data_IF_457325380466
#
_entry.id   IF_457325380466
#
_cell.length_a   1.000
_cell.length_b   1.000
_cell.length_c   1.000
_cell.angle_alpha   90.00
_cell.angle_beta   90.00
_cell.angle_gamma   90.00
#
_symmetry.space_group_name_H-M   'P 1'
#
loop_
_entity.id
_entity.type
_entity.pdbx_description
1 polymer ?
#
# COMPACT_ATOMS: atom_id res chain seq x y z
N UNK A 1 29.36 34.01 -27.92
CA UNK A 1 29.59 34.25 -26.26
C UNK A 1 29.53 33.26 -25.13
N UNK A 2 29.81 32.03 -25.41
CA UNK A 2 29.97 30.87 -24.43
C UNK A 2 30.94 31.31 -23.53
N UNK A 3 30.13 31.19 -22.30
CA UNK A 3 30.48 31.32 -20.70
C UNK A 3 30.53 29.69 -20.19
N UNK A 4 31.90 29.04 -20.18
CA UNK A 4 31.96 27.91 -19.61
C UNK A 4 32.42 28.48 -17.98
N UNK A 5 32.30 27.49 -17.33
CA UNK A 5 32.73 27.53 -15.58
C UNK A 5 31.89 27.78 -14.52
N UNK A 6 31.13 27.33 -13.67
CA UNK A 6 32.26 27.08 -12.37
C UNK A 6 31.12 25.70 -12.23
N UNK A 7 32.06 24.72 -11.29
CA UNK A 7 31.74 23.35 -10.73
C UNK A 7 32.04 23.69 -9.55
N UNK A 8 31.09 24.04 -8.45
CA UNK A 8 30.93 24.46 -7.09
C UNK A 8 31.04 23.26 -6.35
N UNK A 9 32.11 22.70 -5.97
CA UNK A 9 32.79 21.17 -4.70
C UNK A 9 32.38 21.89 -3.39
N UNK A 10 31.43 22.29 -3.02
CA UNK A 10 30.98 22.15 -1.56
C UNK A 10 31.75 21.07 -0.57
N UNK A 11 33.07 21.42 -0.36
CA UNK A 11 33.42 20.83 1.69
C UNK A 11 32.94 20.94 2.59
N UNK A 12 31.93 20.46 3.12
CA UNK A 12 31.93 20.70 4.78
C UNK A 12 32.39 19.73 5.22
N UNK A 13 32.99 20.60 6.10
CA UNK A 13 34.05 20.33 7.17
C UNK A 13 33.01 19.87 8.35
N UNK A 14 32.96 18.89 8.67
CA UNK A 14 32.16 18.06 10.29
C UNK A 14 33.09 18.22 11.14
N UNK A 15 32.87 18.73 11.96
CA UNK A 15 33.96 18.90 13.02
C UNK A 15 33.63 17.63 14.07
N UNK A 16 34.48 16.67 14.23
CA UNK A 16 34.28 15.44 14.86
C UNK A 16 35.58 15.71 15.79
N UNK A 17 35.22 15.86 16.87
CA UNK A 17 35.72 15.61 18.70
C UNK A 17 34.96 14.74 19.32
N UNK A 18 34.26 13.92 18.95
CA UNK A 18 33.48 12.92 20.18
C UNK A 18 34.74 11.78 20.62
N UNK A 19 34.53 11.61 21.77
CA UNK A 19 35.92 11.09 22.60
C UNK A 19 35.69 9.28 21.92
N UNK A 20 36.15 8.56 21.42
CA UNK A 20 36.30 7.24 21.33
C UNK A 20 35.59 6.26 22.35
N UNK A 21 35.38 6.51 23.86
CA UNK A 21 35.12 5.85 24.71
C UNK A 21 33.37 5.65 24.69
N UNK A 22 33.49 6.79 24.37
CA UNK A 22 31.56 7.47 24.00
C UNK A 22 30.94 6.57 22.88
N UNK A 23 31.64 6.26 21.78
CA UNK A 23 31.43 5.53 20.75
C UNK A 23 31.11 4.00 21.02
N UNK A 24 32.44 3.42 21.89
CA UNK A 24 32.25 2.07 21.88
C UNK A 24 31.31 1.56 23.03
N UNK A 25 30.61 2.67 24.09
CA UNK A 25 29.45 2.42 24.89
C UNK A 25 28.36 2.36 23.77
N UNK A 26 28.44 3.54 22.96
CA UNK A 26 26.87 3.71 22.15
C UNK A 26 26.77 1.80 21.35
N UNK A 27 27.81 1.26 20.61
CA UNK A 27 28.06 0.39 19.82
C UNK A 27 27.59 -0.71 20.83
N UNK A 28 27.75 -0.87 22.11
CA UNK A 28 27.38 -2.35 22.40
C UNK A 28 25.86 -1.90 23.20
N UNK A 29 25.37 -0.81 23.38
CA UNK A 29 23.86 -0.82 23.29
C UNK A 29 23.02 -0.86 22.06
N UNK A 30 23.26 -0.61 21.40
CA UNK A 30 22.93 -0.77 19.96
C UNK A 30 23.12 -2.27 19.63
N UNK A 31 23.68 -3.40 19.62
CA UNK A 31 23.82 -4.19 19.92
C UNK A 31 22.80 -5.12 20.27
N UNK A 32 22.49 -5.04 21.26
CA UNK A 32 21.33 -5.74 22.40
C UNK A 32 19.91 -5.13 21.67
N UNK A 33 20.21 -3.76 21.10
CA UNK A 33 18.65 -3.59 20.25
C UNK A 33 17.99 -4.04 19.08
N UNK A 34 16.74 -4.98 19.06
CA UNK A 34 16.29 -5.23 18.19
C UNK A 34 16.05 -4.75 16.65
N UNK A 35 16.24 -5.40 15.65
CA UNK A 35 16.14 -4.62 14.33
C UNK A 35 14.68 -4.18 14.00
N UNK A 36 13.77 -4.43 14.49
CA UNK A 36 12.46 -3.45 14.81
C UNK A 36 12.35 -2.40 14.69
N UNK A 37 13.08 -2.38 16.54
CA UNK A 37 13.47 -0.85 16.90
C UNK A 37 14.02 -0.04 16.21
N UNK A 38 14.94 -0.66 15.75
CA UNK A 38 16.21 0.19 14.77
C UNK A 38 15.26 1.07 13.68
N UNK A 39 13.99 0.09 13.25
CA UNK A 39 13.39 0.63 11.69
C UNK A 39 12.31 1.52 12.24
N UNK A 40 11.80 1.59 13.23
CA UNK A 40 10.95 2.24 13.89
C UNK A 40 11.26 3.52 14.08
N UNK A 41 12.77 3.10 14.79
CA UNK A 41 13.43 4.96 15.32
C UNK A 41 13.96 5.77 13.89
N UNK A 42 14.44 4.97 13.13
CA UNK A 42 14.69 5.43 12.04
C UNK A 42 12.91 6.36 10.87
N UNK A 43 12.54 5.10 10.75
CA UNK A 43 10.65 5.86 9.91
C UNK A 43 10.41 7.05 10.58
N UNK A 44 10.23 7.90 11.84
CA UNK A 44 10.14 9.07 12.09
C UNK A 44 11.04 10.41 11.13
N UNK A 45 12.55 10.08 10.39
CA UNK A 45 12.57 11.37 10.15
C UNK A 45 13.81 11.93 10.53
N UNK A 46 13.43 12.19 11.35
CA UNK A 46 14.46 13.19 12.70
C UNK A 46 15.86 12.88 12.46
N UNK A 47 16.14 12.07 12.07
CA UNK A 47 17.77 12.08 12.08
C UNK A 47 18.05 12.46 10.50
N UNK A 48 16.96 13.43 9.52
CA UNK A 48 17.75 13.55 8.12
C UNK A 48 18.17 15.17 8.69
N UNK A 49 17.58 15.78 9.69
CA UNK A 49 17.60 16.99 10.09
C UNK A 49 18.60 17.48 11.31
N UNK A 50 19.27 18.54 11.68
CA UNK A 50 19.75 19.34 12.75
C UNK A 50 18.93 19.79 13.39
N UNK A 51 17.70 19.98 14.07
CA UNK A 51 16.86 20.23 14.72
C UNK A 51 17.45 21.23 15.55
N UNK A 52 17.70 22.75 15.22
CA UNK A 52 18.06 23.81 15.94
C UNK A 52 16.95 23.75 17.13
N UNK A 53 17.13 23.74 18.29
CA UNK A 53 16.48 23.84 19.74
C UNK A 53 15.40 25.69 19.00
N UNK A 54 14.26 25.58 18.75
CA UNK A 54 13.49 26.88 18.25
C UNK A 54 13.17 27.24 20.06
N UNK A 55 13.89 28.10 20.58
CA UNK A 55 13.67 29.12 21.34
C UNK A 55 12.19 29.63 20.80
N UNK A 56 10.87 28.99 20.98
CA UNK A 56 9.38 29.67 20.98
C UNK A 56 9.22 30.43 22.21
N UNK A 57 10.01 31.98 21.95
CA UNK A 57 9.83 32.76 22.40
C UNK A 57 8.80 33.74 21.81
N UNK A 58 7.34 33.43 22.20
CA UNK A 58 5.83 33.61 21.80
C UNK A 58 6.27 35.13 22.61
N UNK A 59 6.41 35.70 21.65
CA UNK A 59 6.15 37.58 21.85
C UNK A 59 4.48 37.30 22.46
N UNK A 60 4.75 37.43 23.75
CA UNK A 60 3.32 37.65 24.36
C UNK A 60 3.32 39.67 25.03
N UNK A 61 2.23 39.94 25.06
CA UNK A 61 2.16 41.40 25.11
C UNK A 61 2.45 41.71 26.79
N UNK A 62 3.26 42.76 26.98
CA UNK A 62 3.61 42.80 28.63
C UNK A 62 2.33 43.60 29.15
N UNK A 63 1.22 43.80 28.38
CA UNK A 63 -0.05 44.53 29.13
C UNK A 63 -0.93 43.96 28.27
N UNK A 64 -2.37 43.81 28.58
CA UNK A 64 -3.64 43.87 27.89
C UNK A 64 -3.79 45.11 26.59
N UNK A 65 -3.50 46.20 27.11
CA UNK A 65 -3.62 47.70 26.77
C UNK A 65 -2.74 48.00 26.14
N UNK A 66 -1.98 47.36 25.98
CA UNK A 66 -0.83 47.25 24.58
C UNK A 66 -0.69 46.53 23.36
N UNK A 67 -0.54 47.48 22.00
CA UNK A 67 -0.22 46.71 20.81
C UNK A 67 1.19 45.67 21.01
N UNK A 68 1.28 44.91 20.21
CA UNK A 68 2.53 43.67 20.25
C UNK A 68 3.07 44.24 19.14
N UNK A 69 4.93 44.29 19.43
CA UNK A 69 5.66 44.59 18.44
C UNK A 69 6.00 43.20 17.94
N UNK A 70 5.88 43.23 16.34
CA UNK A 70 6.58 42.15 15.51
C UNK A 70 7.38 42.76 14.56
N UNK A 71 8.33 41.94 14.27
CA UNK A 71 9.26 42.00 12.96
C UNK A 71 8.73 42.36 11.84
N UNK A 72 9.32 43.22 10.83
CA UNK A 72 8.62 43.47 9.57
C UNK A 72 9.38 42.26 8.34
N UNK A 73 10.32 41.72 8.93
CA UNK A 73 11.07 40.46 8.14
C UNK A 73 9.67 39.19 8.48
N UNK A 74 9.00 39.23 8.96
CA UNK A 74 7.56 38.29 9.21
C UNK A 74 6.64 38.33 8.79
N UNK A 75 6.39 37.60 7.56
CA UNK A 75 5.14 37.97 6.44
C UNK A 75 4.15 37.63 7.30
N UNK A 76 2.78 38.51 6.82
CA UNK A 76 1.52 38.10 7.90
C UNK A 76 1.07 36.77 6.63
N UNK A 77 0.56 36.07 7.68
CA UNK A 77 -0.43 34.67 7.68
C UNK A 77 -0.96 35.15 6.75
N UNK A 78 -1.50 34.96 5.12
CA UNK A 78 -2.42 35.14 4.50
C UNK A 78 -3.64 33.72 4.95
N UNK A 79 -4.97 34.10 5.04
CA UNK A 79 -5.99 32.90 5.49
C UNK A 79 -6.59 32.39 4.03
N UNK A 80 -6.42 31.35 3.85
CA UNK A 80 -6.36 31.09 2.56
C UNK A 80 -7.82 30.13 2.91
N UNK A 81 -9.23 30.20 2.40
CA UNK A 81 -9.97 29.21 2.05
C UNK A 81 -9.29 28.28 1.32
N UNK A 82 -9.68 26.68 2.67
CA UNK A 82 -9.60 25.25 2.41
C UNK A 82 -10.67 24.94 2.36
N UNK A 83 -10.54 25.38 0.55
CA UNK A 83 -11.86 24.16 -0.01
C UNK A 83 -10.75 22.98 -0.60
N UNK A 84 -11.43 21.94 0.15
CA UNK A 84 -11.59 20.73 0.37
C UNK A 84 -11.43 20.23 -1.17
N UNK A 85 -10.78 20.53 -2.37
CA UNK A 85 -11.26 19.44 -3.45
C UNK A 85 -11.05 18.04 -3.58
N UNK A 86 -12.12 17.37 -3.98
CA UNK A 86 -12.29 15.81 -4.21
C UNK A 86 -10.70 15.33 -4.50
N UNK A 87 -10.30 14.67 -3.20
CA UNK A 87 -8.82 13.90 -4.22
C UNK A 87 -8.97 13.17 -5.43
N UNK A 88 -8.62 12.97 -6.30
CA UNK A 88 -8.30 12.38 -7.12
C UNK A 88 -7.88 11.04 -6.94
N UNK A 89 -8.42 9.84 -6.86
CA UNK A 89 -7.64 8.87 -6.68
C UNK A 89 -7.37 8.38 -7.63
N UNK A 90 -6.35 7.40 -8.02
CA UNK A 90 -6.18 6.69 -9.42
C UNK A 90 -6.42 5.55 -9.06
N UNK A 91 -7.62 5.45 -9.42
CA UNK A 91 -8.18 3.63 -9.61
C UNK A 91 -7.96 2.81 -11.04
N UNK A 92 -7.83 1.29 -10.67
CA UNK A 92 -7.60 0.70 -11.95
C UNK A 92 -9.40 0.90 -12.75
N UNK A 93 -9.36 0.77 -13.86
CA UNK A 93 -10.65 1.07 -14.29
C UNK A 93 -11.51 -0.27 -14.31
N UNK A 94 -10.97 -1.14 -14.26
CA UNK A 94 -11.40 -2.45 -13.87
C UNK A 94 -11.99 -2.81 -13.07
N UNK A 95 -11.96 -1.91 -11.81
CA UNK A 95 -12.35 -2.48 -10.32
C UNK A 95 -12.83 -0.88 -10.36
N UNK A 96 -13.20 -0.22 -11.01
CA UNK A 96 -13.67 1.07 -10.55
C UNK A 96 -15.49 0.90 -10.44
N UNK A 97 -16.08 1.21 -9.77
CA UNK A 97 -17.36 1.49 -9.40
C UNK A 97 -18.25 2.20 -10.49
N UNK A 98 -17.80 2.54 -11.14
CA UNK A 98 -18.09 3.01 -12.61
C UNK A 98 -18.59 1.82 -13.75
N UNK A 99 -17.58 0.84 -13.62
CA UNK A 99 -17.45 -0.38 -14.17
C UNK A 99 -19.12 -1.02 -14.03
N UNK A 100 -19.65 -1.06 -15.64
CA UNK A 100 -21.17 -1.67 -16.23
C UNK A 100 -21.50 -3.30 -15.07
N UNK A 101 -22.52 -3.03 -14.92
CA UNK A 101 -23.23 -4.33 -14.48
C UNK A 101 -23.07 -5.56 -15.25
N UNK A 102 -22.73 -6.45 -14.58
CA UNK A 102 -23.12 -7.66 -15.19
C UNK A 102 -24.45 -8.03 -15.70
N UNK A 103 -24.16 -8.29 -16.77
CA UNK A 103 -25.54 -8.85 -17.87
C UNK A 103 -25.19 -10.74 -17.55
N UNK A 104 -26.60 -11.05 -16.54
CA UNK A 104 -26.48 -12.42 -16.36
C UNK A 104 -25.95 -13.30 -17.88
N UNK A 105 -27.37 -13.01 -18.92
CA UNK A 105 -28.06 -13.87 -19.71
C UNK A 105 -26.36 -13.44 -21.28
N UNK A 106 -26.17 -12.35 -21.45
CA UNK A 106 -25.49 -12.55 -22.24
C UNK A 106 -23.85 -13.45 -21.59
N UNK A 107 -23.75 -12.60 -20.80
CA UNK A 107 -22.30 -14.05 -20.15
C UNK A 107 -22.82 -14.98 -20.03
N UNK A 108 -23.66 -16.00 -19.96
CA UNK A 108 -23.76 -17.45 -19.85
C UNK A 108 -23.94 -17.71 -21.97
N UNK A 109 -24.61 -17.09 -22.37
CA UNK A 109 -24.48 -16.93 -24.02
C UNK A 109 -23.20 -17.56 -24.55
N UNK A 110 -22.51 -16.25 -23.86
CA UNK A 110 -21.00 -16.39 -24.20
C UNK A 110 -20.31 -17.55 -24.39
N UNK A 111 -20.15 -18.03 -22.50
CA UNK A 111 -19.55 -19.03 -22.30
C UNK A 111 -20.71 -20.36 -22.27
N UNK A 112 -21.39 -20.66 -23.57
CA UNK A 112 -22.44 -21.39 -23.14
C UNK A 112 -21.75 -22.73 -23.26
N UNK A 113 -20.37 -23.00 -24.61
CA UNK A 113 -19.59 -24.01 -24.69
C UNK A 113 -18.79 -24.88 -23.17
N UNK A 114 -18.99 -24.27 -22.49
CA UNK A 114 -18.42 -24.56 -20.53
C UNK A 114 -19.68 -25.35 -20.27
N UNK A 115 -20.67 -24.58 -20.01
CA UNK A 115 -21.80 -25.23 -19.82
C UNK A 115 -22.18 -27.29 -20.46
N UNK A 116 -22.54 -26.77 -21.52
CA UNK A 116 -22.86 -27.63 -22.48
C UNK A 116 -21.96 -28.84 -23.19
N UNK A 117 -20.82 -28.31 -22.90
CA UNK A 117 -19.68 -29.15 -23.70
C UNK A 117 -18.77 -29.69 -22.55
N UNK A 118 -17.84 -28.89 -22.46
CA UNK A 118 -16.18 -28.96 -21.78
C UNK A 118 -16.78 -29.67 -19.77
N UNK A 119 -17.19 -28.63 -19.14
CA UNK A 119 -18.16 -29.52 -17.80
C UNK A 119 -18.34 -30.65 -17.77
N UNK A 120 -19.60 -31.14 -18.49
CA UNK A 120 -20.07 -32.33 -18.52
C UNK A 120 -19.19 -33.48 -19.43
N UNK A 121 -18.63 -33.28 -20.17
CA UNK A 121 -17.31 -34.21 -20.71
C UNK A 121 -16.57 -34.63 -19.79
N UNK A 122 -15.68 -33.37 -18.80
CA UNK A 122 -14.83 -33.58 -17.78
C UNK A 122 -15.21 -34.49 -16.70
N UNK A 123 -16.56 -34.16 -16.54
CA UNK A 123 -17.12 -35.01 -15.28
C UNK A 123 -17.37 -36.79 -15.58
N UNK A 124 -17.62 -37.05 -16.93
CA UNK A 124 -17.49 -37.81 -17.56
C UNK A 124 -16.23 -38.36 -18.12
N UNK A 125 -15.37 -37.97 -17.99
CA UNK A 125 -14.15 -38.38 -18.05
C UNK A 125 -13.76 -39.11 -16.80
N UNK A 126 -13.73 -38.59 -15.89
CA UNK A 126 -13.35 -38.41 -14.35
C UNK A 126 -14.05 -39.75 -13.95
N UNK A 127 -15.51 -40.03 -14.40
CA UNK A 127 -16.46 -41.07 -13.37
C UNK A 127 -15.98 -42.68 -14.24
N UNK A 128 -15.26 -42.49 -15.69
CA UNK A 128 -14.70 -43.20 -16.42
C UNK A 128 -13.52 -43.85 -15.48
N UNK A 129 -12.75 -42.58 -15.51
CA UNK A 129 -11.42 -42.97 -14.60
C UNK A 129 -11.97 -44.01 -13.07
N UNK A 130 -12.56 -43.59 -12.41
CA UNK A 130 -13.04 -44.14 -11.10
C UNK A 130 -13.64 -45.16 -11.15
N UNK A 131 -13.87 -45.67 -12.48
CA UNK A 131 -14.55 -47.40 -12.69
C UNK A 131 -13.13 -48.14 -13.06
N UNK A 132 -11.84 -47.36 -13.14
CA UNK A 132 -10.70 -48.15 -13.98
C UNK A 132 -9.83 -48.43 -12.24
N UNK A 133 -9.69 -47.43 -11.89
CA UNK A 133 -8.88 -47.90 -10.90
C UNK A 133 -9.63 -48.58 -9.22
N UNK A 134 -8.81 -48.97 -8.70
CA UNK A 134 -8.96 -49.63 -7.09
C UNK A 134 -8.28 -49.43 -6.08
N UNK A 135 -7.11 -48.61 -6.47
CA UNK A 135 -6.22 -47.51 -5.14
C UNK A 135 -6.99 -46.17 -4.85
N UNK A 136 -7.17 -46.50 -3.38
CA UNK A 136 -8.09 -46.12 -2.28
C UNK A 136 -7.60 -44.14 -2.51
N UNK A 137 -6.55 -44.14 -2.63
CA UNK A 137 -5.29 -42.56 -2.70
C UNK A 137 -5.88 -42.18 -4.03
N UNK A 138 -6.50 -42.96 -4.99
CA UNK A 138 -6.55 -42.55 -6.55
C UNK A 138 -7.94 -41.81 -6.73
N UNK A 139 -8.94 -42.93 -5.85
CA UNK A 139 -10.37 -43.07 -5.91
C UNK A 139 -10.57 -41.81 -5.28
N UNK A 140 -9.98 -41.03 -3.83
CA UNK A 140 -10.56 -39.79 -3.24
C UNK A 140 -10.27 -38.79 -3.98
N UNK A 141 -8.56 -38.53 -4.63
CA UNK A 141 -8.12 -37.78 -5.34
C UNK A 141 -8.92 -37.16 -6.99
N UNK A 142 -9.58 -38.29 -7.78
CA UNK A 142 -11.03 -38.35 -8.69
C UNK A 142 -12.52 -37.91 -8.04
N UNK A 143 -12.16 -38.61 -7.14
CA UNK A 143 -13.67 -37.46 -5.95
C UNK A 143 -13.56 -36.15 -5.90
N UNK A 144 -12.44 -35.64 -5.12
CA UNK A 144 -12.66 -34.20 -4.85
C UNK A 144 -12.28 -33.21 -6.19
N UNK A 145 -11.70 -33.89 -7.43
CA UNK A 145 -12.15 -33.13 -8.23
C UNK A 145 -13.40 -33.28 -9.38
N UNK A 146 -14.18 -34.33 -9.02
CA UNK A 146 -15.10 -34.09 -9.39
C UNK A 146 -16.28 -33.50 -8.72
N UNK A 147 -15.86 -33.07 -7.21
CA UNK A 147 -16.20 -31.76 -6.41
C UNK A 147 -16.48 -31.16 -6.72
N UNK A 148 -15.19 -30.34 -6.95
CA UNK A 148 -14.69 -29.57 -7.82
C UNK A 148 -15.51 -29.15 -8.84
N UNK A 149 -15.23 -29.86 -9.78
CA UNK A 149 -16.27 -29.36 -11.21
C UNK A 149 -17.31 -29.44 -10.59
N UNK A 150 -18.44 -30.06 -10.02
CA UNK A 150 -19.11 -29.75 -9.69
C UNK A 150 -19.50 -28.59 -8.93
N UNK A 151 -18.87 -28.20 -7.74
CA UNK A 151 -18.79 -26.71 -7.12
C UNK A 151 -18.58 -25.41 -7.75
N UNK A 152 -17.65 -25.75 -8.99
CA UNK A 152 -17.73 -24.92 -9.89
C UNK A 152 -18.46 -24.35 -10.83
N UNK A 153 -19.13 -25.34 -11.37
CA UNK A 153 -20.61 -25.17 -11.91
C UNK A 153 -21.51 -24.77 -11.00
N UNK A 154 -22.00 -25.17 -9.83
CA UNK A 154 -22.46 -24.36 -8.86
C UNK A 154 -22.40 -23.19 -8.68
N UNK A 155 -21.01 -22.80 -8.26
CA UNK A 155 -20.83 -21.12 -7.86
C UNK A 155 -20.99 -20.33 -9.45
N UNK A 156 -20.50 -20.78 -10.66
CA UNK A 156 -20.91 -20.27 -11.73
C UNK A 156 -22.38 -20.17 -12.22
N UNK A 157 -22.97 -20.75 -11.54
CA UNK A 157 -24.68 -21.08 -12.07
C UNK A 157 -25.44 -19.52 -11.02
N UNK A 158 -24.80 -19.96 -9.51
CA UNK A 158 -25.51 -19.36 -8.54
C UNK A 158 -24.72 -17.61 -8.60
N UNK A 159 -23.57 -17.63 -9.19
CA UNK A 159 -23.15 -16.08 -8.98
C UNK A 159 -23.86 -14.96 -10.11
N UNK A 160 -24.90 -15.71 -10.67
CA UNK A 160 -25.85 -15.08 -11.24
C UNK A 160 -27.24 -14.87 -10.54
N UNK A 161 -27.17 -14.07 -9.82
CA UNK A 161 -28.57 -13.70 -9.56
C UNK A 161 -30.25 -14.15 -9.89
N UNK A 162 -31.05 -14.54 -8.91
CA UNK A 162 -31.87 -15.59 -9.55
C UNK A 162 -33.12 -14.19 -10.49
N UNK A 163 -33.22 -13.99 -11.60
CA UNK A 163 -34.44 -13.52 -12.54
C UNK A 163 -35.66 -13.35 -11.03
N UNK A 164 -35.92 -12.21 -10.77
CA UNK A 164 -37.19 -11.75 -9.81
C UNK A 164 -38.46 -11.37 -11.40
#
# INVERSE_FOLDING_TARGET
METQYEKLEREDSITDSSSEDEEQEIEKELADVTFEELQKARSNGAHAFIQKPKEDKKLKRANKNRPMEASSKKPVSAFREVIQAPKKVVRDPRFESLCGTLDPEGFKKRYNFLYENDLPAERQALKKELKKYKDLKRISEIEERISWVVRTSLLLVCLLPPKV
#
